data_IF_262664249393
#
_entry.id   IF_262664249393
#
_cell.length_a   1.000
_cell.length_b   1.000
_cell.length_c   1.000
_cell.angle_alpha   90.00
_cell.angle_beta   90.00
_cell.angle_gamma   90.00
#
_symmetry.space_group_name_H-M   'P 1'
#
loop_
_entity.id
_entity.type
_entity.pdbx_description
1 polymer ?
#
# COMPACT_ATOMS: atom_id res chain seq x y z
N UNK A 1 0.62 1.13 -2.89
CA UNK A 1 -0.56 1.08 -1.77
C UNK A 1 0.23 0.42 -0.41
N UNK A 2 0.87 1.45 0.70
CA UNK A 2 1.25 0.74 1.49
C UNK A 2 0.40 -0.26 2.90
N UNK A 3 0.47 -1.58 3.31
CA UNK A 3 -0.48 -2.46 3.91
C UNK A 3 0.51 -2.72 5.85
N UNK A 4 -0.10 -1.89 6.61
CA UNK A 4 0.30 -2.28 8.36
C UNK A 4 -0.45 -3.40 8.40
N UNK A 5 1.09 -5.12 8.53
CA UNK A 5 -0.11 -6.27 8.66
C UNK A 5 0.73 -6.20 10.35
N UNK A 6 -0.18 -6.71 11.00
CA UNK A 6 -0.45 -6.60 12.55
C UNK A 6 -0.80 -8.55 13.16
N UNK A 7 -0.08 -9.18 13.31
CA UNK A 7 0.04 -10.30 13.45
C UNK A 7 1.88 -10.71 14.21
N UNK A 8 1.44 -11.79 15.31
CA UNK A 8 2.79 -11.90 16.09
C UNK A 8 3.28 -13.33 15.52
N UNK A 9 2.39 -14.33 14.79
CA UNK A 9 2.64 -15.49 14.29
C UNK A 9 3.73 -14.80 13.11
N UNK A 10 5.20 -15.11 13.17
CA UNK A 10 6.52 -14.83 12.19
C UNK A 10 6.38 -15.23 10.76
N UNK A 11 5.87 -16.64 11.15
CA UNK A 11 5.51 -17.73 9.96
C UNK A 11 4.84 -17.24 8.98
N UNK A 12 3.46 -16.79 9.76
CA UNK A 12 2.56 -16.48 9.35
C UNK A 12 2.21 -14.89 8.63
N UNK A 13 3.31 -13.89 9.19
CA UNK A 13 3.15 -12.52 8.79
C UNK A 13 4.52 -12.73 7.72
N UNK A 14 5.35 -13.39 8.15
CA UNK A 14 5.99 -13.35 6.36
C UNK A 14 6.12 -14.00 5.77
N UNK A 15 5.36 -14.88 5.29
CA UNK A 15 3.97 -15.33 4.12
C UNK A 15 3.67 -14.75 3.27
N UNK A 16 2.88 -14.23 4.67
CA UNK A 16 1.78 -13.11 4.05
C UNK A 16 2.29 -11.54 3.42
N UNK A 17 3.12 -11.16 4.12
CA UNK A 17 4.19 -9.77 4.03
C UNK A 17 4.72 -10.51 2.46
N UNK A 18 5.13 -11.76 2.02
CA UNK A 18 5.90 -12.23 1.04
C UNK A 18 4.91 -12.09 -0.08
N UNK A 19 3.67 -12.47 -0.29
CA UNK A 19 2.16 -12.57 -0.91
C UNK A 19 2.03 -11.11 -1.08
N UNK A 20 1.66 -10.37 -0.45
CA UNK A 20 1.17 -8.91 -0.30
C UNK A 20 2.27 -8.27 -1.52
N UNK A 21 3.70 -8.57 -1.25
CA UNK A 21 4.29 -7.65 -1.65
C UNK A 21 4.75 -8.41 -3.35
N UNK A 22 4.15 -9.66 -3.89
CA UNK A 22 4.24 -10.21 -4.67
C UNK A 22 2.86 -9.15 -5.32
N UNK A 23 2.07 -9.23 -4.94
CA UNK A 23 0.66 -8.55 -5.43
C UNK A 23 0.73 -6.78 -5.53
N UNK A 24 2.04 -6.68 -5.07
CA UNK A 24 1.96 -4.69 -5.25
C UNK A 24 2.19 -3.76 -4.59
N UNK A 25 1.82 -4.74 -3.42
CA UNK A 25 1.68 -3.69 -2.14
C UNK A 25 3.25 -3.40 -1.25
N UNK A 26 3.53 -2.48 -0.90
CA UNK A 26 4.70 -2.26 -0.23
C UNK A 26 3.96 -2.79 1.45
N UNK A 27 4.37 -3.73 2.20
CA UNK A 27 3.91 -4.30 3.65
C UNK A 27 5.19 -4.14 4.85
N UNK A 28 4.33 -3.44 5.80
CA UNK A 28 5.28 -3.79 7.19
C UNK A 28 4.86 -4.73 8.22
N UNK A 29 5.26 -4.92 9.21
CA UNK A 29 5.14 -5.66 9.91
C UNK A 29 5.25 -5.13 11.15
N UNK A 30 3.90 -5.23 12.41
CA UNK A 30 3.96 -5.13 13.72
C UNK A 30 3.87 -6.47 14.05
N UNK A 31 4.26 -6.94 15.28
CA UNK A 31 4.44 -8.20 15.81
C UNK A 31 3.20 -8.16 17.15
N UNK A 32 2.76 -6.89 17.58
CA UNK A 32 2.16 -6.75 18.76
C UNK A 32 1.63 -5.25 18.57
N UNK A 33 0.34 -4.27 19.17
CA UNK A 33 0.14 -3.17 19.23
C UNK A 33 1.10 -2.30 19.25
N UNK A 34 1.68 -2.45 20.32
CA UNK A 34 2.88 -1.21 20.70
C UNK A 34 3.62 -1.13 19.64
N UNK A 35 4.19 -1.79 18.95
CA UNK A 35 5.00 -2.03 17.62
C UNK A 35 3.74 -0.94 16.22
N UNK A 36 2.45 -1.59 16.37
CA UNK A 36 1.40 -1.01 15.63
C UNK A 36 1.17 0.65 15.85
N UNK A 37 0.96 0.71 16.89
CA UNK A 37 0.40 2.49 17.40
C UNK A 37 2.13 3.33 16.91
N UNK A 38 2.94 2.54 17.49
CA UNK A 38 4.78 3.36 17.12
C UNK A 38 4.40 3.55 15.47
N UNK A 39 4.09 2.58 14.39
CA UNK A 39 4.20 2.40 12.85
C UNK A 39 3.19 3.31 12.36
N UNK A 40 2.08 3.73 12.77
CA UNK A 40 0.93 4.26 13.03
C UNK A 40 1.45 5.78 12.86
N UNK A 41 1.81 6.25 14.26
CA UNK A 41 2.29 7.56 14.21
C UNK A 41 3.38 7.91 13.16
N UNK A 42 3.94 7.49 12.90
CA UNK A 42 5.68 7.66 12.54
C UNK A 42 5.51 7.87 10.72
N UNK A 43 4.43 6.81 10.39
CA UNK A 43 4.35 6.39 8.45
C UNK A 43 3.25 6.86 8.23
N UNK A 44 3.07 6.84 7.20
CA UNK A 44 1.28 6.47 6.76
C UNK A 44 1.05 5.19 5.47
N UNK A 45 -0.14 4.87 5.86
CA UNK A 45 -0.82 3.18 5.56
C UNK A 45 -1.86 3.98 4.86
N UNK A 46 -2.26 2.36 3.54
CA UNK A 46 -3.71 2.76 3.47
C UNK A 46 -4.42 1.82 3.67
N UNK A 47 -3.80 0.93 4.32
CA UNK A 47 -4.52 -0.35 4.82
C UNK A 47 -3.87 -0.91 6.05
N UNK A 48 -5.00 -1.41 7.28
CA UNK A 48 -4.19 -2.25 8.02
C UNK A 48 -5.09 -3.87 8.18
N UNK A 49 -4.45 -4.92 8.24
CA UNK A 49 -4.53 -5.75 8.13
C UNK A 49 -4.12 -6.31 10.11
N UNK A 50 -5.43 -6.98 10.77
CA UNK A 50 -4.89 -7.04 12.13
C UNK A 50 -5.28 -8.15 12.60
N UNK A 51 -4.77 -8.92 13.37
CA UNK A 51 -5.04 -10.43 14.14
C UNK A 51 -5.77 -9.98 15.52
N UNK A 52 -6.97 -10.24 15.68
CA UNK A 52 -7.74 -9.83 16.93
C UNK A 52 -6.91 -10.92 17.78
N UNK A 53 -6.03 -11.59 18.10
CA UNK A 53 -5.11 -12.48 19.30
C UNK A 53 -3.24 -11.43 19.55
N UNK A 54 -3.33 -10.89 19.81
CA UNK A 54 -1.96 -10.16 19.81
C UNK A 54 -1.13 -10.44 21.56
N UNK A 55 0.19 -10.81 21.74
CA UNK A 55 0.46 -10.84 22.55
C UNK A 55 0.60 -10.10 24.11
N UNK A 56 0.48 -8.82 23.33
CA UNK A 56 -0.43 -7.32 24.54
C UNK A 56 -1.22 -6.62 24.36
N UNK A 57 -2.09 -7.26 23.66
CA UNK A 57 -4.02 -6.94 24.05
C UNK A 57 -4.98 -7.77 22.80
N UNK A 58 -5.89 -7.59 22.94
CA UNK A 58 -7.13 -7.41 22.11
C UNK A 58 -7.30 -6.52 20.50
N UNK A 59 -6.91 -7.42 19.60
CA UNK A 59 -7.20 -6.35 18.37
C UNK A 59 -8.17 -5.73 18.28
N UNK A 60 -9.61 -6.01 18.50
CA UNK A 60 -10.76 -5.26 18.76
C UNK A 60 -10.59 -3.86 19.99
N UNK A 61 -10.42 -4.07 20.72
CA UNK A 61 -9.94 -2.71 21.89
C UNK A 61 -8.90 -1.68 20.92
N UNK A 62 -8.09 -2.02 20.00
CA UNK A 62 -6.92 -1.66 19.47
C UNK A 62 -7.61 -1.02 18.20
N UNK A 63 -8.29 -1.96 17.64
CA UNK A 63 -9.57 -0.79 16.65
C UNK A 63 -10.56 -0.08 16.93
N UNK A 64 -10.73 -0.05 17.96
CA UNK A 64 -11.87 0.74 18.96
C UNK A 64 -10.85 2.31 18.95
N UNK A 65 -9.51 1.71 19.78
CA UNK A 65 -9.16 3.19 19.95
C UNK A 65 -8.87 3.97 18.94
N UNK A 66 -8.34 3.17 18.11
CA UNK A 66 -8.10 3.98 15.90
C UNK A 66 -9.09 4.94 15.82
N UNK A 67 -10.45 4.29 16.15
CA UNK A 67 -11.86 4.90 15.68
C UNK A 67 -12.24 6.08 16.45
N UNK A 68 -11.98 5.74 17.75
CA UNK A 68 -12.41 7.05 19.10
C UNK A 68 -10.83 8.06 18.44
N UNK A 69 -10.24 8.18 18.07
CA UNK A 69 -9.37 8.84 17.57
C UNK A 69 -9.68 9.40 16.27
N UNK A 70 -10.64 9.28 15.76
CA UNK A 70 -11.21 9.61 14.39
C UNK A 70 -10.57 9.02 13.12
N UNK A 71 -9.61 7.77 12.92
CA UNK A 71 -8.75 7.45 11.92
C UNK A 71 -9.40 6.48 11.45
N UNK A 72 -9.81 6.78 10.05
CA UNK A 72 -10.94 5.73 8.91
C UNK A 72 -10.32 4.87 8.36
N UNK A 73 -8.45 5.21 8.54
CA UNK A 73 -7.81 3.87 7.59
C UNK A 73 -8.40 2.42 7.65
N UNK A 74 -9.01 1.86 6.19
CA UNK A 74 -9.41 0.67 6.15
C UNK A 74 -8.71 0.00 7.17
N UNK A 75 -9.80 -1.19 7.48
CA UNK A 75 -9.35 -2.70 8.35
C UNK A 75 -9.94 -4.02 8.01
N UNK A 76 -8.98 -4.69 7.25
CA UNK A 76 -9.13 -6.21 7.55
C UNK A 76 -9.04 -6.88 9.02
N UNK A 77 -9.97 -7.63 9.36
CA UNK A 77 -9.92 -8.29 10.65
C UNK A 77 -9.03 -9.85 10.28
N UNK A 78 -8.28 -10.09 10.42
CA UNK A 78 -7.89 -11.84 10.81
C UNK A 78 -8.27 -12.51 12.28
N UNK A 79 -8.62 -13.83 11.74
CA UNK A 79 -9.92 -14.31 13.17
C UNK A 79 -9.33 -15.55 12.73
N UNK A 80 -9.34 -16.35 14.37
CA UNK A 80 -9.20 -17.91 13.84
C UNK A 80 -10.75 -18.42 14.62
N UNK A 81 -11.73 -17.42 14.88
CA UNK A 81 -12.73 -17.39 15.01
C UNK A 81 -13.98 -17.26 14.19
N UNK A 82 -14.59 -18.04 13.66
CA UNK A 82 -16.71 -18.19 12.60
C UNK A 82 -17.42 -17.49 13.94
N UNK A 83 -17.21 -16.76 14.74
CA UNK A 83 -18.17 -16.38 16.21
C UNK A 83 -19.12 -15.04 15.15
N UNK A 84 -20.12 -15.74 14.58
CA UNK A 84 -20.94 -14.65 14.12
C UNK A 84 -21.51 -13.64 15.15
N UNK A 85 -21.13 -13.30 15.79
CA UNK A 85 -21.17 -12.74 16.58
C UNK A 85 -20.17 -11.54 17.24
N UNK A 86 -19.19 -11.94 16.98
CA UNK A 86 -17.32 -11.14 17.05
C UNK A 86 -17.47 -10.42 15.70
N UNK A 87 -18.04 -11.62 14.40
CA UNK A 87 -17.63 -10.74 13.27
C UNK A 87 -18.71 -9.46 13.49
N UNK A 88 -20.60 -9.39 13.71
CA UNK A 88 -21.25 -8.20 13.64
C UNK A 88 -20.43 -7.17 14.70
N UNK A 89 -20.05 -7.68 15.95
CA UNK A 89 -19.06 -6.35 16.93
C UNK A 89 -18.14 -5.86 16.46
N UNK A 90 -17.06 -6.39 15.36
CA UNK A 90 -16.31 -5.49 14.88
C UNK A 90 -16.43 -5.34 13.57
N UNK A 91 -16.86 -5.32 12.96
CA UNK A 91 -18.26 -4.33 11.79
C UNK A 91 -18.73 -3.39 12.32
N UNK A 92 -19.59 -3.28 13.44
CA UNK A 92 -19.94 -1.91 14.23
C UNK A 92 -18.80 -1.20 14.86
N UNK A 93 -17.79 -1.61 15.62
CA UNK A 93 -16.88 -1.01 15.70
C UNK A 93 -15.91 -0.36 14.79
N UNK A 94 -16.38 -0.53 13.59
CA UNK A 94 -15.74 -0.09 12.25
C UNK A 94 -14.66 -0.99 11.72
N UNK A 95 -14.71 -2.23 11.97
CA UNK A 95 -13.80 -2.91 10.47
C UNK A 95 -14.51 -3.01 9.53
N UNK A 96 -13.77 -2.94 8.63
CA UNK A 96 -14.43 -2.69 7.06
C UNK A 96 -14.35 -4.17 6.05
N UNK A 97 -13.68 -5.55 6.74
CA UNK A 97 -14.22 -6.48 6.40
C UNK A 97 -13.25 -7.63 7.24
N UNK A 98 -13.70 -9.03 7.16
CA UNK A 98 -13.21 -10.14 7.87
C UNK A 98 -12.87 -10.52 6.91
N UNK A 99 -11.69 -11.80 7.46
CA UNK A 99 -10.92 -12.79 6.95
C UNK A 99 -10.61 -13.80 7.91
N UNK A 100 -11.15 -15.15 7.84
CA UNK A 100 -11.46 -16.28 8.57
C UNK A 100 -9.58 -17.07 8.39
N UNK A 101 -9.17 -17.20 9.12
CA UNK A 101 -7.92 -18.21 9.39
C UNK A 101 -8.43 -19.65 9.23
N UNK A 102 -7.69 -20.76 8.27
CA UNK A 102 -7.24 -20.63 7.24
C UNK A 102 -7.58 -20.00 6.05
N UNK A 103 -6.62 -19.13 5.28
CA UNK A 103 -7.14 -18.21 4.49
C UNK A 103 -6.10 -17.88 3.30
N UNK A 104 -6.92 -18.32 1.86
CA UNK A 104 -6.33 -17.96 0.91
C UNK A 104 -5.33 -16.76 0.68
N UNK A 105 -4.52 -16.19 0.25
CA UNK A 105 -3.57 -15.20 -0.36
C UNK A 105 -4.54 -14.35 -0.64
N UNK A 106 -4.62 -14.91 -2.46
CA UNK A 106 -5.47 -14.26 -3.41
C UNK A 106 -7.33 -13.71 -2.80
N UNK A 107 -7.43 -14.37 -2.03
CA UNK A 107 -8.84 -13.84 -1.12
C UNK A 107 -8.29 -12.75 -0.42
N UNK A 108 -7.62 -12.58 0.12
CA UNK A 108 -7.25 -11.15 1.22
C UNK A 108 -6.40 -10.06 0.49
N UNK A 109 -6.16 -10.96 -0.87
CA UNK A 109 -5.37 -9.42 -2.07
C UNK A 109 -6.59 -9.17 -2.48
N UNK A 110 -7.74 -9.40 -2.68
CA UNK A 110 -9.00 -9.83 -3.51
C UNK A 110 -9.94 -8.36 -2.42
N UNK A 111 -10.13 -8.84 -1.10
CA UNK A 111 -10.37 -8.10 -0.06
C UNK A 111 -9.32 -6.95 -0.19
N UNK A 112 -8.12 -6.30 0.22
CA UNK A 112 -7.40 -5.39 0.39
C UNK A 112 -7.52 -4.52 -0.49
N UNK A 113 -8.09 -5.08 -2.12
CA UNK A 113 -8.13 -3.71 -3.06
C UNK A 113 -9.79 -3.88 -3.06
N UNK A 114 -10.62 -4.36 -3.06
CA UNK A 114 -12.02 -3.95 -2.35
C UNK A 114 -12.32 -3.00 -1.65
N UNK A 115 -11.49 -2.79 -0.22
CA UNK A 115 -12.15 -2.01 0.65
C UNK A 115 -10.93 -0.73 0.75
N UNK A 116 -9.98 -0.94 0.07
CA UNK A 116 -8.84 0.43 -0.82
C UNK A 116 -9.38 1.38 -1.88
N UNK A 117 -10.85 0.30 -2.60
CA UNK A 117 -11.55 0.79 -3.94
C UNK A 117 -12.10 2.40 -3.23
N UNK A 118 -12.07 3.96 -4.05
CA UNK A 118 -12.72 4.48 -3.31
C UNK A 118 -13.47 4.78 -3.85
N UNK A 119 -14.97 5.46 -3.07
CA UNK A 119 -16.40 5.03 -3.93
C UNK A 119 -16.24 5.95 -5.61
N UNK A 120 -15.36 6.60 -6.23
CA UNK A 120 -15.40 7.71 -7.68
C UNK A 120 -14.49 6.53 -8.03
N UNK A 121 -13.90 5.45 -7.26
CA UNK A 121 -11.83 5.17 -7.99
C UNK A 121 -12.66 3.56 -8.93
N UNK A 122 -14.23 3.44 -9.41
CA UNK A 122 -14.98 2.81 -10.00
C UNK A 122 -14.40 2.66 -11.29
N UNK A 123 -13.55 3.72 -12.35
CA UNK A 123 -13.17 3.98 -12.98
C UNK A 123 -11.70 4.22 -13.38
N UNK A 124 -10.66 4.16 -12.23
CA UNK A 124 -9.33 4.36 -12.87
C UNK A 124 -8.91 3.41 -11.77
N UNK A 125 -8.68 2.05 -12.58
CA UNK A 125 -7.92 0.83 -12.52
C UNK A 125 -6.91 1.49 -13.45
N UNK A 126 -6.74 2.34 -14.72
CA UNK A 126 -6.30 2.94 -15.41
C UNK A 126 -5.75 4.43 -15.58
N UNK A 127 -4.70 4.32 -15.17
CA UNK A 127 -4.14 5.96 -14.94
C UNK A 127 -3.79 6.51 -16.82
N UNK A 128 -4.82 7.15 -17.56
CA UNK A 128 -4.57 7.67 -18.83
C UNK A 128 -4.23 9.03 -18.50
N UNK A 129 -2.92 8.88 -19.21
CA UNK A 129 -2.40 10.54 -18.92
C UNK A 129 -1.26 10.80 -20.47
N UNK A 130 -2.11 11.63 -21.32
CA UNK A 130 -1.60 11.69 -22.69
C UNK A 130 -1.27 10.12 -23.45
N UNK A 131 -0.16 10.23 -23.40
CA UNK A 131 0.25 8.53 -24.37
C UNK A 131 0.77 7.52 -23.52
N UNK A 132 0.30 7.55 -22.11
CA UNK A 132 0.80 6.52 -20.85
C UNK A 132 -0.51 6.25 -20.62
N UNK A 133 -0.27 5.13 -20.53
CA UNK A 133 -1.48 4.20 -19.91
C UNK A 133 -1.20 3.20 -18.82
N UNK A 134 -1.22 3.23 -17.05
CA UNK A 134 -0.28 2.64 -16.60
C UNK A 134 -2.14 1.74 -15.52
N UNK A 135 -2.16 0.41 -15.63
CA UNK A 135 -2.69 -0.46 -15.01
C UNK A 135 -2.23 -0.52 -13.60
N UNK A 136 -2.81 -0.24 -12.43
CA UNK A 136 -2.59 0.22 -11.06
C UNK A 136 -2.79 -1.53 -10.96
N UNK A 137 -3.72 -2.17 -11.50
CA UNK A 137 -3.71 -3.85 -10.33
C UNK A 137 -2.80 -4.69 -10.88
N UNK A 138 -2.22 -4.24 -11.91
CA UNK A 138 -1.24 -5.74 -12.59
C UNK A 138 -0.15 -4.89 -12.62
N UNK A 139 0.44 -3.17 -12.50
CA UNK A 139 1.76 -2.93 -12.70
C UNK A 139 2.20 -2.69 -14.20
N UNK A 140 1.01 -3.06 -14.90
CA UNK A 140 1.43 -3.00 -16.15
C UNK A 140 1.52 -1.54 -16.98
N UNK A 141 2.96 -1.06 -17.53
CA UNK A 141 2.60 0.24 -18.28
C UNK A 141 2.76 0.12 -19.59
N UNK A 142 2.09 0.95 -20.29
CA UNK A 142 2.05 1.49 -21.60
C UNK A 142 2.23 3.00 -22.17
N UNK A 143 3.54 2.52 -23.09
CA UNK A 143 3.31 4.30 -23.64
C UNK A 143 3.42 3.72 -25.22
N UNK A 144 2.39 4.74 -26.08
CA UNK A 144 2.17 4.25 -27.05
C UNK A 144 1.16 3.47 -27.57
N UNK A 145 0.44 2.84 -26.52
CA UNK A 145 -0.17 1.60 -26.54
C UNK A 145 1.17 0.07 -26.56
N UNK A 146 2.52 0.89 -26.49
CA UNK A 146 3.39 -0.75 -26.38
C UNK A 146 3.49 -0.78 -24.83
N UNK A 147 3.43 -2.13 -24.40
CA UNK A 147 4.31 -2.71 -23.29
C UNK A 147 5.11 -1.89 -23.04
N UNK A 148 5.61 -1.77 -21.86
CA UNK A 148 7.15 -1.24 -21.61
C UNK A 148 7.57 -1.69 -20.51
N UNK A 149 8.30 -2.64 -20.37
CA UNK A 149 8.94 -3.31 -18.93
C UNK A 149 9.71 -2.59 -17.86
N UNK A 150 8.86 -2.58 -16.98
CA UNK A 150 9.68 -1.77 -15.97
C UNK A 150 9.71 -2.75 -14.34
N UNK A 151 10.26 -2.55 -14.05
CA UNK A 151 10.71 -3.18 -12.25
C UNK A 151 9.59 -2.76 -11.39
N UNK A 152 9.12 -3.46 -9.95
CA UNK A 152 8.11 -3.00 -9.50
C UNK A 152 7.94 -2.06 -8.70
N UNK A 153 9.46 -1.42 -8.15
CA UNK A 153 9.78 -0.39 -7.16
C UNK A 153 9.35 0.92 -8.20
N UNK A 154 9.65 0.79 -9.24
CA UNK A 154 9.86 1.68 -10.33
C UNK A 154 8.05 1.81 -10.31
N UNK A 155 7.43 1.52 -10.91
CA UNK A 155 5.97 1.00 -10.81
C UNK A 155 5.33 1.60 -9.71
N UNK A 156 5.43 1.19 -8.50
CA UNK A 156 5.30 1.45 -7.40
C UNK A 156 5.36 3.23 -7.17
N UNK A 157 6.29 4.02 -7.24
CA UNK A 157 6.80 5.34 -7.34
C UNK A 157 6.18 5.87 -8.69
N UNK A 158 6.08 5.10 -9.64
CA UNK A 158 5.40 5.66 -10.55
C UNK A 158 3.88 5.87 -10.81
N UNK A 159 2.85 5.18 -9.73
CA UNK A 159 2.16 5.08 -9.40
C UNK A 159 1.76 6.06 -8.13
N UNK A 160 2.44 6.76 -7.52
CA UNK A 160 2.32 7.55 -6.72
C UNK A 160 2.24 9.12 -7.49
N UNK A 161 3.48 8.80 -8.20
CA UNK A 161 3.64 10.50 -9.52
C UNK A 161 2.50 10.18 -10.00
N UNK A 162 2.09 9.64 -10.42
CA UNK A 162 0.63 10.07 -11.48
C UNK A 162 -0.89 9.92 -10.75
N UNK A 163 -0.44 9.50 -9.65
CA UNK A 163 -2.19 10.27 -8.94
C UNK A 163 -1.84 11.20 -8.66
N UNK A 164 -0.67 11.73 -8.43
CA UNK A 164 -0.75 13.18 -8.67
C UNK A 164 -0.08 13.96 -9.26
N UNK A 165 -0.57 14.02 -10.55
CA UNK A 165 -0.21 14.37 -12.09
C UNK A 165 -0.11 15.72 -12.07
N UNK A 166 0.81 16.74 -12.55
CA UNK A 166 1.27 17.58 -12.34
C UNK A 166 1.07 18.63 -10.61
N UNK A 167 1.21 17.77 -10.06
CA UNK A 167 1.08 18.04 -8.39
C UNK A 167 2.91 17.52 -8.19
N UNK A 168 3.30 18.31 -7.02
CA UNK A 168 4.16 18.14 -6.14
C UNK A 168 4.49 16.88 -5.17
N UNK A 169 5.31 15.88 -5.47
CA UNK A 169 5.39 14.85 -4.40
C UNK A 169 6.42 14.94 -3.47
N UNK A 170 6.87 15.07 -2.52
CA UNK A 170 8.32 15.39 -1.39
C UNK A 170 8.82 13.88 -1.55
N UNK A 171 9.95 14.15 -1.18
CA UNK A 171 10.87 13.14 -1.04
C UNK A 171 10.68 12.18 0.01
N UNK A 172 10.05 12.68 1.19
CA UNK A 172 10.08 11.78 2.66
C UNK A 172 8.77 10.68 2.33
N UNK A 173 7.43 11.23 1.23
CA UNK A 173 6.10 10.91 0.65
C UNK A 173 6.67 9.65 0.18
N UNK A 174 7.38 9.45 -1.08
CA UNK A 174 7.95 8.58 -2.29
C UNK A 174 8.54 8.15 -1.36
N UNK A 175 9.42 8.02 -0.14
CA UNK A 175 10.08 7.03 0.69
C UNK A 175 9.13 6.70 1.33
N UNK A 176 8.20 6.73 2.02
CA UNK A 176 7.38 6.56 3.43
C UNK A 176 6.33 5.53 2.39
N UNK A 177 5.60 6.30 1.21
CA UNK A 177 4.76 5.03 0.88
C UNK A 177 5.37 3.82 0.06
N UNK A 178 6.61 4.14 -0.99
CA UNK A 178 7.18 3.37 -1.98
C UNK A 178 8.14 2.09 -1.43
N UNK A 179 8.78 2.48 -0.01
CA UNK A 179 9.32 1.75 0.52
C UNK A 179 8.71 0.70 1.84
N UNK A 180 9.68 -0.02 2.49
CA UNK A 180 9.50 -1.17 3.83
C UNK A 180 10.30 -0.33 4.62
N UNK A 181 9.74 -0.38 6.33
CA UNK A 181 10.14 -0.25 7.31
C UNK A 181 11.43 -0.64 6.96
N UNK A 182 11.72 -1.80 7.34
CA UNK A 182 13.18 -2.64 7.53
C UNK A 182 14.06 -2.54 6.57
N UNK A 183 13.66 -2.22 5.53
CA UNK A 183 14.90 -1.82 4.68
C UNK A 183 15.41 -0.61 4.65
N UNK A 184 16.87 -0.97 4.79
CA UNK A 184 17.91 0.51 5.28
C UNK A 184 17.23 1.51 4.13
N UNK A 185 16.65 2.50 4.08
CA UNK A 185 16.04 3.61 2.73
C UNK A 185 17.56 4.31 2.88
N UNK A 186 18.80 3.55 1.76
CA UNK A 186 19.52 4.93 1.41
C UNK A 186 18.84 5.88 0.55
N UNK A 187 18.62 7.04 0.86
CA UNK A 187 18.52 8.16 -0.21
C UNK A 187 18.67 7.45 -1.73
N UNK A 188 20.09 7.28 -1.91
CA UNK A 188 20.24 6.73 -3.21
C UNK A 188 19.19 5.79 -3.86
N UNK A 189 18.91 4.99 -2.99
CA UNK A 189 17.56 3.80 -3.85
C UNK A 189 16.46 4.61 -4.52
N UNK A 190 16.26 5.59 -3.89
CA UNK A 190 15.18 6.22 -4.61
C UNK A 190 15.88 7.57 -6.47
N UNK A 191 17.03 7.74 -5.72
CA UNK A 191 17.37 8.84 -6.67
C UNK A 191 17.54 7.94 -8.17
N UNK A 192 18.06 6.18 -7.43
CA UNK A 192 18.61 4.96 -8.89
C UNK A 192 17.11 4.88 -9.45
N UNK A 193 16.23 4.82 -8.59
CA UNK A 193 14.77 4.33 -9.39
C UNK A 193 14.30 4.99 -10.07
N UNK A 194 14.39 6.93 -9.26
CA UNK A 194 13.72 7.86 -10.59
C UNK A 194 14.64 7.69 -11.59
N UNK A 195 16.21 7.92 -11.31
CA UNK A 195 17.16 7.70 -12.57
C UNK A 195 16.75 6.67 -13.71
N UNK A 196 15.92 5.51 -13.39
CA UNK A 196 15.90 4.34 -13.88
C UNK A 196 14.15 4.73 -14.90
N UNK A 197 13.37 5.29 -14.20
CA UNK A 197 11.97 5.97 -14.04
C UNK A 197 12.21 6.94 -15.44
N UNK A 198 13.14 7.74 -15.51
CA UNK A 198 14.00 8.99 -16.60
C UNK A 198 13.85 8.50 -18.23
N UNK A 199 14.72 7.56 -17.48
CA UNK A 199 15.34 6.67 -18.40
C UNK A 199 14.71 6.01 -19.50
N UNK A 200 13.49 4.88 -18.67
CA UNK A 200 12.25 4.09 -19.36
C UNK A 200 11.48 5.13 -20.74
N UNK A 201 10.94 6.29 -19.50
CA UNK A 201 9.81 7.37 -20.42
C UNK A 201 10.65 7.93 -21.31
N UNK A 202 11.76 8.30 -21.16
CA UNK A 202 12.81 9.33 -22.31
C UNK A 202 12.90 7.50 -23.81
N UNK A 203 13.52 6.70 -23.40
CA UNK A 203 13.40 5.75 -24.54
C UNK A 203 12.27 4.81 -25.10
N UNK A 204 10.92 5.33 -24.34
CA UNK A 204 9.53 4.86 -24.98
C UNK A 204 8.80 6.32 -25.68
N UNK A 205 9.32 7.19 -26.07
CA UNK A 205 8.78 8.59 -26.20
C UNK A 205 7.59 8.64 -25.35
N UNK A 206 7.35 9.18 -24.22
CA UNK A 206 6.59 9.40 -23.10
C UNK A 206 6.48 10.76 -23.01
N UNK A 207 5.30 11.43 -23.66
CA UNK A 207 5.07 12.48 -23.53
C UNK A 207 5.05 13.44 -21.93
N UNK A 208 5.32 12.29 -21.15
CA UNK A 208 5.80 12.71 -19.52
C UNK A 208 7.31 12.56 -18.71
N UNK A 209 7.48 13.52 -18.02
CA UNK A 209 8.92 13.92 -18.07
C UNK A 209 8.42 13.70 -16.52
N UNK A 210 9.42 13.00 -15.63
CA UNK A 210 9.66 13.31 -14.03
C UNK A 210 10.97 14.26 -14.12
N UNK A 211 10.57 15.21 -13.11
CA UNK A 211 11.27 17.16 -12.73
C UNK A 211 12.05 16.48 -11.29
N UNK A 212 12.48 17.50 -10.82
CA UNK A 212 13.66 17.20 -9.78
C UNK A 212 12.74 18.89 -9.45
N UNK A 213 12.67 19.05 -7.99
CA UNK A 213 12.39 20.33 -7.73
C UNK A 213 12.94 20.72 -6.31
N UNK A 214 13.91 21.40 -7.10
CA UNK A 214 15.21 21.23 -5.60
C UNK A 214 14.99 21.74 -4.14
N UNK A 215 15.26 20.91 -3.50
CA UNK A 215 14.51 21.07 -2.21
C UNK A 215 13.10 20.82 -1.19
N UNK A 216 12.49 20.55 -2.68
CA UNK A 216 11.08 19.90 -2.39
C UNK A 216 10.65 18.63 -2.61
N UNK A 217 10.78 18.40 -3.93
CA UNK A 217 10.30 16.80 -4.02
C UNK A 217 10.72 17.22 -5.66
N UNK A 218 9.18 16.01 -5.88
CA UNK A 218 9.31 15.20 -7.41
C UNK A 218 7.88 15.59 -8.52
N UNK A 219 8.25 15.79 -9.63
CA UNK A 219 6.90 16.18 -9.99
C UNK A 219 6.88 15.61 -11.74
N UNK A 220 5.94 15.04 -11.88
CA UNK A 220 5.69 14.26 -13.42
C UNK A 220 4.56 15.00 -13.99
N UNK A 221 4.88 15.76 -15.28
CA UNK A 221 3.95 16.24 -16.16
C UNK A 221 3.89 16.43 -17.69
#
# INVERSE_FOLDING_TARGET
MKILLIEDNVRLSELVKKNLIKSGFVTDIAKDIEEAVHNLKNYSYDAIVLDLNLPDGNGMSFLKQIRDKKNQIPVIILTANIDFNNKIKGLNIGADDYLTKPFKHEELVARLKAILRRPNEYLEQKINIKNLNFDTNNYQLRINDIIVKIAKRESIILEILLKKYNKTVTKNELLDKGYEIDKEINSNSLEVSLHRLRKILEKSESALEIKNLRGIGYIIS
#
